data_IF_974976063458
#
_entry.id   IF_974976063458
#
_cell.length_a   1.000
_cell.length_b   1.000
_cell.length_c   1.000
_cell.angle_alpha   90.00
_cell.angle_beta   90.00
_cell.angle_gamma   90.00
#
_symmetry.space_group_name_H-M   'P 1'
#
loop_
_entity.id
_entity.type
_entity.pdbx_description
1 polymer ?
#
# COMPACT_ATOMS: atom_id res chain seq x y z
N UNK A 1 7.68 -24.03 -8.56
CA UNK A 1 6.52 -23.10 -9.05
C UNK A 1 5.07 -23.28 -8.26
N UNK A 2 5.04 -22.34 -8.09
CA UNK A 2 3.44 -22.27 -7.35
C UNK A 2 2.49 -22.52 -8.16
N UNK A 3 1.59 -23.42 -7.79
CA UNK A 3 0.36 -23.44 -8.71
C UNK A 3 -0.65 -22.42 -8.90
N UNK A 4 -0.99 -22.34 -9.78
CA UNK A 4 -2.61 -21.35 -10.22
C UNK A 4 -3.44 -21.09 -9.31
N UNK A 5 -3.69 -21.67 -8.25
CA UNK A 5 -4.73 -21.49 -7.16
C UNK A 5 -4.31 -20.76 -6.23
N UNK A 6 -2.83 -21.19 -5.40
CA UNK A 6 -1.76 -20.61 -4.59
C UNK A 6 -1.52 -19.17 -5.33
N UNK A 7 -1.43 -18.47 -6.00
CA UNK A 7 -0.88 -17.44 -6.86
C UNK A 7 -2.69 -16.64 -6.72
N UNK A 8 -3.41 -17.19 -7.47
CA UNK A 8 -4.77 -16.04 -7.06
C UNK A 8 -5.30 -16.35 -5.74
N UNK A 9 -5.00 -16.78 -4.84
CA UNK A 9 -5.18 -16.71 -3.10
C UNK A 9 -4.32 -15.56 -2.53
N UNK A 10 -3.07 -15.27 -3.09
CA UNK A 10 -2.16 -15.05 -2.91
C UNK A 10 -2.21 -13.08 -3.27
N UNK A 11 -2.60 -13.34 -4.49
CA UNK A 11 -3.22 -12.24 -5.29
C UNK A 11 -4.44 -11.65 -4.83
N UNK A 12 -5.09 -12.17 -4.67
CA UNK A 12 -6.43 -11.92 -3.60
C UNK A 12 -6.24 -11.26 -2.63
N UNK A 13 -5.43 -11.70 -1.36
CA UNK A 13 -4.81 -11.86 -0.24
C UNK A 13 -4.12 -9.72 -0.41
N UNK A 14 -3.16 -9.73 -1.11
CA UNK A 14 -2.49 -8.77 -1.01
C UNK A 14 -3.33 -7.67 -1.62
N UNK A 15 -4.30 -7.64 -2.39
CA UNK A 15 -5.18 -6.95 -3.09
C UNK A 15 -6.50 -6.16 -2.15
N UNK A 16 -6.65 -7.23 -1.58
CA UNK A 16 -7.70 -6.98 -0.18
C UNK A 16 -7.04 -6.07 0.65
N UNK A 17 -5.66 -6.36 1.26
CA UNK A 17 -5.04 -5.63 2.37
C UNK A 17 -4.52 -4.44 1.59
N UNK A 18 -4.45 -3.75 -0.06
CA UNK A 18 -3.97 -2.80 -0.49
C UNK A 18 -5.53 -1.92 -0.43
N UNK A 19 -6.93 -2.54 -0.71
CA UNK A 19 -7.55 -1.96 -0.80
C UNK A 19 -8.24 -0.76 0.61
N UNK A 20 -7.88 -2.08 1.43
CA UNK A 20 -8.19 -1.66 3.20
C UNK A 20 -7.27 -0.49 3.53
N UNK A 21 -6.04 -0.69 2.97
CA UNK A 21 -4.90 0.47 3.60
C UNK A 21 -5.47 2.22 2.61
N UNK A 22 -5.98 2.08 1.61
CA UNK A 22 -6.18 2.72 1.02
C UNK A 22 -7.44 3.21 1.11
N UNK A 23 -8.62 2.68 1.59
CA UNK A 23 -9.79 3.32 2.40
C UNK A 23 -9.34 3.83 3.97
N UNK A 24 -8.11 3.67 4.69
CA UNK A 24 -7.66 4.25 5.58
C UNK A 24 -7.31 5.69 5.54
N UNK A 25 -6.42 5.54 4.26
CA UNK A 25 -6.04 6.91 3.74
C UNK A 25 -6.40 8.10 3.09
N UNK A 26 -7.88 7.52 2.53
CA UNK A 26 -8.70 8.32 2.24
C UNK A 26 -9.93 8.89 3.49
N UNK A 27 -9.81 8.24 4.61
CA UNK A 27 -10.52 8.44 5.46
C UNK A 27 -9.88 9.63 6.56
N UNK A 28 -9.20 9.17 6.39
CA UNK A 28 -8.20 10.10 6.94
C UNK A 28 -7.42 11.18 7.12
N UNK A 29 -6.97 11.42 5.66
CA UNK A 29 -7.01 12.75 4.80
C UNK A 29 -8.11 13.01 3.71
N UNK A 30 -9.62 12.87 4.48
CA UNK A 30 -10.54 13.19 3.79
C UNK A 30 -10.50 13.33 2.52
N UNK A 31 -9.93 12.58 1.22
CA UNK A 31 -9.43 12.36 -0.19
C UNK A 31 -10.39 11.75 -0.69
N UNK A 32 -10.66 11.62 -2.14
CA UNK A 32 -10.95 11.13 -2.98
C UNK A 32 -9.60 9.61 -3.00
N UNK A 33 -10.23 8.41 -3.67
CA UNK A 33 -9.59 7.58 -3.66
C UNK A 33 -8.27 7.28 -4.46
N UNK A 34 -8.05 7.95 -5.43
CA UNK A 34 -6.73 8.25 -6.02
C UNK A 34 -6.12 8.57 -5.59
N UNK A 35 -6.26 10.03 -4.90
CA UNK A 35 -5.59 10.68 -4.00
C UNK A 35 -5.15 9.83 -2.82
N UNK A 36 -6.21 9.34 -2.60
CA UNK A 36 -5.24 8.21 -1.23
C UNK A 36 -4.45 7.49 -1.43
N UNK A 37 -4.41 6.86 -2.85
CA UNK A 37 -4.06 5.77 -3.65
C UNK A 37 -2.15 6.18 -3.51
N UNK A 38 -2.08 7.50 -3.54
CA UNK A 38 -0.85 8.17 -4.27
C UNK A 38 -0.22 8.58 -2.74
N UNK A 39 -1.24 8.99 -1.73
CA UNK A 39 -0.86 9.54 -0.67
C UNK A 39 -0.61 8.25 0.53
N UNK A 40 -0.95 6.90 0.03
CA UNK A 40 -0.85 6.04 0.38
C UNK A 40 0.86 5.45 0.07
N UNK A 41 1.41 5.27 -1.09
CA UNK A 41 2.44 5.03 -2.04
C UNK A 41 3.81 5.94 -1.43
N UNK A 42 3.42 7.49 -1.48
CA UNK A 42 4.31 8.44 -1.16
C UNK A 42 4.62 8.06 0.26
N UNK A 43 4.08 7.68 1.15
CA UNK A 43 4.19 7.78 2.82
C UNK A 43 4.62 6.55 3.00
N UNK A 44 4.95 5.43 2.10
CA UNK A 44 5.53 4.20 2.50
C UNK A 44 6.44 4.34 2.17
N UNK A 45 7.22 5.27 0.90
CA UNK A 45 8.66 5.31 0.53
C UNK A 45 8.89 6.25 1.51
N UNK A 46 8.54 7.36 1.80
CA UNK A 46 8.91 8.63 2.65
C UNK A 46 9.23 7.77 3.84
N UNK A 47 8.46 7.37 4.62
CA UNK A 47 9.24 6.53 5.84
C UNK A 47 10.07 5.66 5.43
N UNK A 48 10.06 4.59 4.90
CA UNK A 48 11.43 3.78 4.36
C UNK A 48 12.43 4.47 4.82
N UNK A 49 12.54 5.85 3.87
CA UNK A 49 13.32 6.49 3.55
C UNK A 49 14.04 6.87 4.90
N UNK A 50 12.89 7.35 5.65
CA UNK A 50 13.23 8.63 7.03
C UNK A 50 13.72 7.26 7.98
N UNK A 51 13.21 6.27 7.90
CA UNK A 51 14.14 4.71 8.78
C UNK A 51 15.56 4.63 8.47
N UNK A 52 15.76 4.47 7.07
CA UNK A 52 17.29 4.15 6.61
C UNK A 52 17.87 5.57 7.16
N UNK A 53 17.42 6.40 7.03
CA UNK A 53 18.28 7.55 7.23
C UNK A 53 19.02 8.38 5.88
N UNK A 54 20.15 9.43 5.90
CA UNK A 54 20.32 9.41 4.38
C UNK A 54 22.17 9.59 5.40
N UNK A 55 22.79 8.68 5.65
CA UNK A 55 24.21 8.39 5.55
C UNK A 55 24.65 9.12 4.51
N UNK A 56 25.40 10.72 4.62
CA UNK A 56 25.74 11.35 3.45
C UNK A 56 27.23 10.91 3.37
#
# INVERSE_FOLDING_TARGET
>A
MWDEEKVNRELKKYMTRAFHNLKGMCHSHNCNLRMGAFTLGVNRVARATQLRGWEA
#
